data_IF_253316743018
#
_entry.id   IF_253316743018
#
_cell.length_a   1.000
_cell.length_b   1.000
_cell.length_c   1.000
_cell.angle_alpha   90.00
_cell.angle_beta   90.00
_cell.angle_gamma   90.00
#
_symmetry.space_group_name_H-M   'P 1'
#
loop_
_entity.id
_entity.type
_entity.pdbx_description
1 polymer ?
#
# COMPACT_ATOMS: atom_id res chain seq x y z
N UNK A 1 -17.56 -1.79 -25.93
CA UNK A 1 -16.56 -1.21 -25.55
C UNK A 1 -16.81 -0.32 -24.71
N UNK A 2 -17.05 -1.06 -23.34
CA UNK A 2 -16.91 -0.48 -21.77
C UNK A 2 -15.69 0.82 -21.71
N UNK A 3 -16.61 2.09 -21.74
CA UNK A 3 -15.97 2.96 -21.09
C UNK A 3 -15.06 2.81 -19.50
N UNK A 4 -13.98 2.61 -19.67
CA UNK A 4 -13.01 2.49 -18.60
C UNK A 4 -13.79 3.48 -18.07
N UNK A 5 -13.84 3.68 -16.29
CA UNK A 5 -13.67 4.76 -15.52
C UNK A 5 -12.96 5.31 -15.18
N UNK A 6 -12.81 6.71 -15.97
CA UNK A 6 -11.86 7.33 -16.16
C UNK A 6 -11.63 8.68 -14.99
N UNK A 7 -10.63 8.87 -14.45
CA UNK A 7 -10.89 9.85 -13.07
C UNK A 7 -9.95 11.03 -13.97
N UNK A 8 -10.05 12.22 -13.24
CA UNK A 8 -9.01 13.57 -13.35
C UNK A 8 -8.15 13.51 -12.68
N UNK A 9 -7.90 12.95 -11.50
CA UNK A 9 -7.21 12.75 -10.45
C UNK A 9 -6.92 11.54 -9.70
N UNK A 10 -5.74 10.37 -9.73
CA UNK A 10 -5.68 9.42 -8.53
C UNK A 10 -4.55 10.08 -8.02
N UNK A 11 -4.51 9.50 -6.50
CA UNK A 11 -3.65 9.20 -5.79
C UNK A 11 -3.06 8.23 -5.04
N UNK A 12 -2.24 7.57 -4.91
CA UNK A 12 -1.65 6.38 -4.71
C UNK A 12 -0.44 6.18 -3.74
N UNK A 13 -0.36 5.30 -2.70
CA UNK A 13 1.14 5.36 -2.14
C UNK A 13 0.73 4.30 -0.68
N UNK A 14 2.18 4.79 -0.08
CA UNK A 14 2.03 4.03 1.13
C UNK A 14 0.80 4.17 2.56
N UNK A 15 1.43 4.01 3.69
CA UNK A 15 0.57 5.34 4.80
C UNK A 15 1.85 6.37 5.25
N UNK A 16 2.16 7.37 4.09
CA UNK A 16 2.70 8.41 4.01
C UNK A 16 1.09 9.27 3.46
N UNK A 17 0.39 8.57 3.19
CA UNK A 17 -1.19 9.29 2.93
C UNK A 17 -2.08 8.94 4.09
N UNK A 18 -1.37 9.16 5.19
CA UNK A 18 -2.31 8.90 6.46
C UNK A 18 -1.89 10.60 7.51
N UNK A 19 -2.69 10.96 7.97
CA UNK A 19 -2.63 11.81 8.99
C UNK A 19 -3.27 10.73 10.24
N UNK A 20 -2.31 11.29 11.17
CA UNK A 20 -2.54 10.70 12.68
C UNK A 20 -3.17 11.83 13.69
N UNK A 21 -4.17 11.50 14.38
CA UNK A 21 -4.47 12.44 15.84
C UNK A 21 -4.24 11.86 16.99
N UNK A 22 -4.15 12.47 17.92
CA UNK A 22 -3.89 12.00 18.84
C UNK A 22 -4.20 10.26 19.67
N UNK A 23 -5.07 10.42 19.38
CA UNK A 23 -5.47 9.09 19.88
C UNK A 23 -4.92 7.89 18.80
N UNK A 24 -4.01 8.06 17.81
CA UNK A 24 -3.54 7.53 16.53
C UNK A 24 -4.31 6.71 15.20
N UNK A 25 -5.72 7.03 15.78
CA UNK A 25 -6.38 7.05 14.35
C UNK A 25 -6.44 7.44 13.02
N UNK A 26 -6.16 6.94 11.93
CA UNK A 26 -5.59 7.08 11.18
C UNK A 26 -6.76 8.07 9.45
N UNK A 27 -6.32 8.45 10.14
CA UNK A 27 -7.08 9.66 8.67
C UNK A 27 -7.08 9.88 7.34
N UNK A 28 -7.33 9.34 6.08
CA UNK A 28 -7.27 9.55 5.01
C UNK A 28 -7.30 10.43 4.55
N UNK A 29 -6.54 11.52 3.09
CA UNK A 29 -6.68 12.88 2.66
C UNK A 29 -7.50 12.52 1.44
N UNK A 30 -8.10 11.86 1.16
CA UNK A 30 -8.80 11.21 -0.15
C UNK A 30 -10.07 12.49 0.07
N UNK A 31 -10.62 12.39 1.22
CA UNK A 31 -12.24 13.74 1.01
C UNK A 31 -11.69 14.89 0.67
N UNK A 32 -10.60 15.22 1.58
CA UNK A 32 -10.10 16.50 1.57
C UNK A 32 -9.44 16.91 0.13
N UNK A 33 -8.79 15.92 -0.71
CA UNK A 33 -8.25 16.00 -1.49
C UNK A 33 -9.12 16.41 -2.86
N UNK A 34 -10.54 15.72 -2.67
CA UNK A 34 -11.59 15.95 -3.52
C UNK A 34 -12.42 17.05 -3.40
N UNK A 35 -12.26 17.52 -2.25
CA UNK A 35 -12.77 19.05 -2.18
C UNK A 35 -12.13 20.03 -2.86
N UNK A 36 -10.44 20.12 -2.30
CA UNK A 36 -9.56 21.19 -2.94
C UNK A 36 -9.60 20.93 -4.57
N UNK A 37 -9.64 19.44 -4.88
CA UNK A 37 -9.44 19.31 -6.06
C UNK A 37 -11.02 19.89 -7.18
N UNK A 38 -12.26 20.04 -6.56
CA UNK A 38 -13.18 19.72 -7.36
C UNK A 38 -13.57 18.85 -8.17
N UNK A 39 -13.12 17.56 -8.18
CA UNK A 39 -13.46 16.29 -9.00
C UNK A 39 -12.81 15.70 -7.94
N UNK A 40 -13.64 14.32 -8.37
CA UNK A 40 -13.45 12.99 -7.73
C UNK A 40 -12.05 12.77 -7.85
N UNK A 41 -11.59 12.06 -6.63
CA UNK A 41 -10.17 11.18 -6.77
C UNK A 41 -10.00 10.09 -6.74
N UNK A 42 -9.54 8.87 -7.86
CA UNK A 42 -9.00 7.69 -7.31
C UNK A 42 -7.86 7.67 -6.31
N UNK A 43 -8.12 7.09 -4.87
CA UNK A 43 -7.62 7.66 -3.76
C UNK A 43 -6.87 6.26 -2.99
N UNK A 44 -6.25 5.50 -3.28
CA UNK A 44 -5.64 4.09 -2.39
C UNK A 44 -4.11 4.49 -1.64
N UNK A 45 -4.50 4.36 -0.58
CA UNK A 45 -3.56 4.28 0.55
C UNK A 45 -3.25 3.02 1.00
N UNK A 46 -2.47 2.15 1.28
CA UNK A 46 -1.95 0.87 1.75
C UNK A 46 -1.08 1.38 3.23
N UNK A 47 -1.03 0.64 4.06
CA UNK A 47 -0.29 0.70 5.29
C UNK A 47 0.56 -0.55 5.06
N UNK A 48 2.00 -0.16 5.71
CA UNK A 48 2.92 -0.76 5.65
C UNK A 48 3.38 -1.18 4.01
N UNK A 49 2.83 -0.73 3.03
CA UNK A 49 2.86 -1.08 1.50
C UNK A 49 4.33 -1.00 1.06
N UNK A 50 4.76 -2.07 0.58
CA UNK A 50 6.28 -1.51 -0.49
C UNK A 50 5.80 -1.55 -2.31
N UNK A 51 6.38 -1.35 -2.81
CA UNK A 51 6.69 -1.64 -4.32
C UNK A 51 5.61 -2.30 -4.97
N UNK A 52 5.53 -3.73 -4.19
CA UNK A 52 4.91 -5.06 -4.98
C UNK A 52 3.28 -4.28 -4.77
N UNK A 53 2.98 -3.86 -3.51
CA UNK A 53 1.60 -3.89 -3.37
C UNK A 53 0.97 -2.70 -3.96
N UNK A 54 1.58 -1.69 -4.36
CA UNK A 54 1.23 -0.75 -5.17
C UNK A 54 1.36 -1.06 -6.20
N UNK A 55 1.97 -1.89 -7.08
CA UNK A 55 1.72 -2.39 -8.15
C UNK A 55 0.54 -3.51 -9.17
N UNK A 56 0.21 -3.66 -7.39
CA UNK A 56 -0.85 -4.75 -7.53
C UNK A 56 -2.22 -3.80 -7.85
N UNK A 57 -2.13 -2.57 -7.11
CA UNK A 57 -3.46 -1.96 -6.68
C UNK A 57 -3.69 -1.23 -8.03
N UNK A 58 -1.95 -0.45 -8.67
CA UNK A 58 -2.38 0.31 -9.98
C UNK A 58 -2.93 -0.44 -11.48
N UNK A 59 -2.77 -1.52 -11.22
CA UNK A 59 -2.86 -2.73 -11.96
C UNK A 59 -4.49 -3.19 -12.54
N UNK A 60 -4.68 -3.06 -11.06
CA UNK A 60 -6.50 -3.34 -11.07
C UNK A 60 -7.48 -1.26 -10.65
N UNK A 61 -6.56 -0.54 -10.77
CA UNK A 61 -6.84 0.83 -10.71
C UNK A 61 -7.77 1.77 -11.86
N UNK A 62 -8.44 2.06 -12.18
CA UNK A 62 -8.86 3.19 -13.10
C UNK A 62 -7.60 3.63 -14.03
N UNK A 63 -7.83 4.03 -14.74
CA UNK A 63 -7.39 5.38 -15.61
C UNK A 63 -7.47 6.64 -15.30
N UNK A 64 -6.25 7.03 -15.16
CA UNK A 64 -6.33 8.50 -14.97
C UNK A 64 -5.97 9.72 -15.41
N UNK A 65 -5.92 11.16 -15.27
CA UNK A 65 -5.56 11.71 -16.21
C UNK A 65 -4.07 12.46 -15.75
N UNK A 66 -4.23 13.14 -14.03
CA UNK A 66 -3.14 12.71 -13.79
C UNK A 66 -3.04 12.10 -12.32
N UNK A 67 -1.93 11.25 -11.70
CA UNK A 67 -1.28 10.19 -10.62
C UNK A 67 -0.43 10.85 -9.96
N UNK A 68 -0.63 10.99 -8.62
CA UNK A 68 0.24 11.16 -7.68
C UNK A 68 0.50 9.61 -7.07
N UNK A 69 1.53 9.73 -7.06
CA UNK A 69 2.34 8.39 -6.37
C UNK A 69 3.37 9.18 -5.43
N UNK A 70 2.59 8.22 -4.05
CA UNK A 70 3.70 8.26 -2.66
C UNK A 70 4.12 7.16 -2.25
N UNK A 71 5.60 7.21 -2.14
CA UNK A 71 6.58 6.12 -1.56
C UNK A 71 7.91 6.69 -0.40
N UNK A 72 7.40 6.16 0.77
CA UNK A 72 8.42 6.57 1.56
C UNK A 72 9.35 5.22 1.87
N UNK A 73 9.25 4.08 1.53
CA UNK A 73 10.22 2.85 1.45
C UNK A 73 10.04 2.07 2.68
N UNK A 74 8.41 1.30 2.72
CA UNK A 74 8.72 0.17 3.74
C UNK A 74 9.38 -0.91 3.44
N UNK A 75 9.89 -1.19 2.50
CA UNK A 75 10.42 -2.51 2.00
C UNK A 75 11.72 -2.53 1.52
N UNK A 76 12.30 -0.91 2.03
CA UNK A 76 13.64 -0.69 1.49
C UNK A 76 14.42 0.28 2.66
N UNK A 77 13.56 -0.09 4.09
CA UNK A 77 14.06 0.78 5.03
C UNK A 77 15.31 0.06 5.55
N UNK A 78 15.48 -1.42 6.02
CA UNK A 78 16.40 -1.44 6.65
C UNK A 78 17.88 -2.55 6.17
N UNK A 79 17.30 -2.79 4.56
CA UNK A 79 18.30 -3.51 3.92
C UNK A 79 18.25 -2.73 2.77
N UNK A 80 19.48 -2.70 1.48
CA UNK A 80 19.48 -2.72 0.46
C UNK A 80 18.84 -3.36 -0.52
N UNK A 81 18.51 -2.69 -1.30
CA UNK A 81 17.57 -3.08 -2.53
C UNK A 81 17.49 -4.47 -2.93
N UNK A 82 16.28 -5.46 -3.13
CA UNK A 82 16.67 -6.42 -3.56
C UNK A 82 16.47 -6.59 -5.05
N UNK A 83 17.29 -7.55 -5.85
CA UNK A 83 16.67 -7.56 -7.51
C UNK A 83 15.45 -7.58 -7.59
N UNK A 84 14.53 -8.56 -6.57
CA UNK A 84 13.28 -8.30 -7.04
C UNK A 84 12.19 -7.29 -6.73
N UNK A 85 12.87 -6.14 -5.44
CA UNK A 85 12.08 -4.95 -5.35
C UNK A 85 12.55 -3.72 -6.86
N UNK A 86 14.04 -4.40 -6.94
CA UNK A 86 13.83 -3.86 -8.35
C UNK A 86 13.28 -4.01 -9.41
N UNK A 87 13.12 -5.08 -9.80
CA UNK A 87 12.17 -6.12 -10.78
C UNK A 87 10.25 -5.06 -10.68
N UNK A 88 10.12 -5.18 -9.33
CA UNK A 88 8.93 -4.59 -8.83
C UNK A 88 8.77 -3.38 -9.18
N UNK A 89 9.50 -2.12 -8.88
CA UNK A 89 9.81 -1.04 -9.31
C UNK A 89 9.80 -0.75 -10.68
N UNK A 90 10.62 -1.73 -11.69
CA UNK A 90 10.28 -1.25 -12.82
C UNK A 90 8.90 -1.56 -13.94
N UNK A 91 8.61 -3.10 -13.16
CA UNK A 91 6.94 -3.08 -13.38
C UNK A 91 5.79 -1.75 -13.06
N UNK A 92 6.01 -1.43 -11.99
CA UNK A 92 5.31 -0.50 -11.00
C UNK A 92 5.38 1.06 -11.75
N UNK A 93 6.76 1.33 -12.67
CA UNK A 93 6.73 2.59 -13.30
C UNK A 93 6.14 1.97 -14.65
N UNK A 94 6.17 1.15 -14.97
CA UNK A 94 5.22 0.45 -16.70
C UNK A 94 3.71 0.92 -16.38
N UNK A 95 3.56 0.36 -15.32
CA UNK A 95 1.30 0.28 -14.90
C UNK A 95 1.40 1.75 -14.59
N UNK A 96 2.38 2.45 -13.80
CA UNK A 96 1.94 3.67 -13.97
C UNK A 96 1.61 4.86 -15.24
N UNK A 97 2.88 4.19 -16.37
CA UNK A 97 3.19 5.17 -17.52
C UNK A 97 1.89 4.74 -18.25
N UNK A 98 1.04 3.43 -17.96
CA UNK A 98 -0.23 2.71 -19.10
C UNK A 98 -1.02 3.54 -18.17
N UNK A 99 -1.72 4.16 -17.08
CA UNK A 99 -2.58 4.30 -16.35
C UNK A 99 -2.97 5.92 -16.42
N UNK A 100 -1.72 6.30 -16.53
CA UNK A 100 -1.85 8.02 -16.55
C UNK A 100 -1.25 8.71 -17.41
N UNK A 101 -1.70 9.66 -17.69
CA UNK A 101 -1.57 10.62 -18.81
C UNK A 101 -0.26 11.04 -18.43
N UNK A 102 -0.56 12.03 -17.24
CA UNK A 102 0.90 12.75 -16.47
C UNK A 102 1.14 12.10 -15.22
N UNK A 103 2.20 11.90 -14.50
CA UNK A 103 2.35 11.00 -13.32
C UNK A 103 3.31 12.15 -12.60
N UNK A 104 3.03 12.42 -10.95
CA UNK A 104 4.07 13.21 -10.25
C UNK A 104 4.87 12.04 -9.05
N UNK A 105 5.70 12.00 -8.92
CA UNK A 105 6.33 10.82 -7.57
C UNK A 105 6.63 11.73 -6.70
N UNK A 106 6.13 11.17 -5.44
CA UNK A 106 6.78 11.86 -4.21
C UNK A 106 7.40 10.87 -3.26
N UNK A 107 8.99 10.72 -3.74
CA UNK A 107 9.38 9.75 -3.19
C UNK A 107 10.37 10.05 -1.84
N UNK A 108 9.90 9.95 -0.96
CA UNK A 108 10.17 11.10 0.34
C UNK A 108 10.38 10.64 1.62
N UNK A 109 10.71 11.25 2.22
CA UNK A 109 11.49 10.57 3.65
C UNK A 109 13.15 10.83 3.67
N UNK A 110 13.21 10.74 5.07
CA UNK A 110 14.93 10.88 4.77
C UNK A 110 15.37 10.16 6.81
N UNK A 111 16.16 9.31 6.77
CA UNK A 111 16.58 8.69 7.73
C UNK A 111 16.68 9.85 9.21
N UNK A 112 16.89 10.69 9.18
CA UNK A 112 17.48 12.06 9.98
C UNK A 112 15.73 12.09 10.80
N UNK A 113 14.37 12.63 9.80
CA UNK A 113 13.44 12.31 10.21
C UNK A 113 12.47 11.80 11.02
N UNK A 114 13.39 10.45 10.87
CA UNK A 114 12.28 9.36 11.76
C UNK A 114 13.69 8.36 12.83
N UNK A 115 13.87 9.90 13.51
CA UNK A 115 14.68 9.59 14.70
C UNK A 115 14.61 8.06 15.57
N UNK A 116 13.16 8.04 15.80
CA UNK A 116 12.54 6.68 16.58
C UNK A 116 12.73 5.10 16.25
N UNK A 117 12.86 5.11 14.39
CA UNK A 117 12.91 4.47 13.70
C UNK A 117 14.81 3.38 13.65
N UNK A 118 15.31 4.44 14.20
CA UNK A 118 16.97 3.95 13.94
C UNK A 118 17.16 3.29 12.38
N UNK A 119 16.47 4.38 11.54
CA UNK A 119 17.23 4.29 10.02
C UNK A 119 18.68 4.94 9.82
N UNK A 120 19.29 3.78 9.30
CA UNK A 120 20.72 3.85 8.74
C UNK A 120 20.60 4.53 6.90
N UNK A 121 22.16 4.94 7.05
CA UNK A 121 22.19 6.22 5.77
C UNK A 121 21.71 5.48 4.73
N UNK A 122 21.50 3.96 4.99
CA UNK A 122 21.11 2.71 3.05
C UNK A 122 19.68 3.19 2.82
N UNK A 123 19.11 3.93 3.93
CA UNK A 123 17.80 4.17 3.46
C UNK A 123 17.84 5.35 2.92
N UNK A 124 18.39 6.67 2.68
CA UNK A 124 18.33 7.52 2.35
C UNK A 124 19.37 7.02 1.10
N UNK A 125 20.31 6.35 0.60
CA UNK A 125 20.67 5.50 -0.82
C UNK A 125 19.60 5.32 -1.47
N UNK A 126 18.98 4.45 -0.69
CA UNK A 126 17.96 3.72 -1.17
C UNK A 126 16.58 4.31 -1.80
N UNK A 127 16.02 5.40 -1.33
CA UNK A 127 15.61 6.32 -1.75
C UNK A 127 15.76 7.43 -2.97
N UNK A 128 17.07 7.84 -2.89
CA UNK A 128 18.20 8.10 -3.75
C UNK A 128 17.89 7.46 -5.26
N UNK A 129 18.74 5.98 -4.72
CA UNK A 129 18.20 4.64 -6.09
C UNK A 129 16.90 5.18 -6.82
N UNK A 130 15.65 5.07 -5.92
CA UNK A 130 14.59 4.81 -6.73
C UNK A 130 14.08 5.93 -7.21
N UNK A 131 14.76 7.19 -6.50
CA UNK A 131 14.00 8.56 -7.49
C UNK A 131 15.30 7.87 -8.98
N UNK A 132 16.17 7.95 -8.87
CA UNK A 132 17.22 8.14 -10.24
C UNK A 132 16.54 6.99 -11.18
N UNK A 133 15.88 5.77 -10.48
CA UNK A 133 15.07 4.75 -11.79
C UNK A 133 14.05 5.22 -12.28
N UNK A 134 13.29 5.85 -11.03
CA UNK A 134 11.64 6.53 -11.83
C UNK A 134 12.40 8.06 -12.54
N UNK A 135 13.36 8.80 -12.62
CA UNK A 135 13.72 9.67 -13.53
C UNK A 135 14.57 9.41 -15.21
N UNK A 136 15.03 7.88 -14.44
CA UNK A 136 15.52 7.28 -15.63
C UNK A 136 14.36 7.04 -16.82
N UNK A 137 13.25 6.52 -16.38
CA UNK A 137 12.45 6.32 -17.70
C UNK A 137 11.21 7.49 -17.91
N UNK A 138 12.14 9.12 -17.95
CA UNK A 138 11.46 9.98 -18.11
C UNK A 138 9.97 10.30 -17.04
N UNK A 139 10.27 9.88 -16.18
CA UNK A 139 9.16 10.46 -15.21
C UNK A 139 9.35 11.87 -13.74
N UNK A 140 8.85 12.56 -13.73
CA UNK A 140 9.33 13.39 -12.66
C UNK A 140 8.88 13.05 -11.57
N UNK A 141 10.20 13.32 -10.49
CA UNK A 141 10.22 13.07 -9.00
C UNK A 141 10.05 14.31 -8.52
N UNK A 142 9.45 14.97 -7.46
CA UNK A 142 8.78 15.80 -6.63
C UNK A 142 10.20 15.78 -5.25
N UNK A 143 10.91 16.83 -5.34
CA UNK A 143 11.76 17.04 -4.02
C UNK A 143 10.93 17.93 -2.96
N UNK A 144 10.05 17.81 -2.28
CA UNK A 144 9.25 17.67 -1.33
C UNK A 144 10.09 18.01 -0.13
N UNK A 145 11.68 17.57 0.27
CA UNK A 145 12.45 17.78 1.27
C UNK A 145 12.41 18.60 2.65
N UNK A 146 12.13 19.61 1.81
CA UNK A 146 11.95 20.72 3.13
C UNK A 146 10.52 21.06 3.43
N UNK A 147 9.43 20.59 2.63
CA UNK A 147 7.96 20.13 3.13
C UNK A 147 8.32 19.26 4.53
N UNK A 148 8.94 18.05 3.71
CA UNK A 148 8.70 16.89 4.73
C UNK A 148 9.50 17.20 5.90
N UNK A 149 10.51 17.89 6.61
CA UNK A 149 11.35 18.28 6.81
C UNK A 149 10.10 18.81 8.14
N UNK A 150 9.64 20.13 7.40
CA UNK A 150 8.68 20.57 8.30
C UNK A 150 7.29 20.20 9.06
N UNK A 151 7.03 19.32 8.39
CA UNK A 151 5.53 18.45 8.60
C UNK A 151 5.82 17.78 10.17
N UNK A 152 4.76 17.94 11.52
CA UNK A 152 5.23 17.37 12.21
C UNK A 152 4.64 15.96 12.04
N UNK A 153 5.56 14.93 12.92
CA UNK A 153 5.14 13.75 13.13
C UNK A 153 4.37 13.43 14.21
N UNK A 154 3.17 12.65 14.41
CA UNK A 154 2.69 12.29 15.01
C UNK A 154 3.17 11.41 16.07
N UNK A 155 2.23 11.55 17.58
CA UNK A 155 3.54 10.19 18.35
C UNK A 155 3.61 9.02 17.87
N UNK A 156 3.35 8.75 16.96
CA UNK A 156 4.49 6.96 16.55
C UNK A 156 5.57 7.80 16.24
N UNK A 157 6.24 8.87 15.37
CA UNK A 157 7.07 9.51 15.19
C UNK A 157 7.31 8.84 13.41
N UNK A 158 6.12 8.62 12.74
CA UNK A 158 6.13 8.08 11.63
C UNK A 158 5.16 9.08 10.71
N UNK A 159 4.25 8.83 11.09
CA UNK A 159 3.11 9.55 10.34
C UNK A 159 2.75 10.85 10.92
N UNK A 160 2.66 11.56 9.90
CA UNK A 160 2.20 13.11 10.25
C UNK A 160 1.35 13.44 10.78
N UNK A 161 1.37 14.29 11.81
CA UNK A 161 0.27 14.79 12.61
C UNK A 161 -0.67 15.70 12.11
N UNK A 162 -1.83 15.27 12.44
CA UNK A 162 -3.15 15.99 12.10
C UNK A 162 -3.45 17.41 11.79
N UNK A 163 -2.81 18.23 12.42
CA UNK A 163 -2.55 19.72 12.26
C UNK A 163 -1.67 20.03 10.80
N UNK A 164 -0.82 18.85 10.52
CA UNK A 164 -0.28 19.09 9.07
C UNK A 164 -1.58 19.06 7.86
N UNK A 165 -2.84 18.11 8.26
CA UNK A 165 -3.50 17.42 7.12
C UNK A 165 -3.66 18.37 6.10
N UNK A 166 -3.94 19.88 5.66
CA UNK A 166 -4.53 20.59 5.27
C UNK A 166 -3.36 21.06 4.14
N UNK A 167 -2.14 21.49 5.19
CA UNK A 167 -1.05 21.73 4.21
C UNK A 167 -0.27 20.24 3.54
N UNK A 168 -0.27 18.99 3.97
CA UNK A 168 -0.16 18.14 3.19
C UNK A 168 -1.41 17.89 1.77
N UNK A 169 -2.57 17.84 1.87
CA UNK A 169 -3.55 18.29 1.01
C UNK A 169 -3.58 19.13 0.09
N UNK A 170 -3.44 20.28 0.86
CA UNK A 170 -2.72 21.52 -0.24
C UNK A 170 -1.51 21.14 -1.29
N UNK A 171 -0.07 20.40 -0.93
CA UNK A 171 0.85 20.92 -1.39
C UNK A 171 0.25 19.19 -2.37
N UNK A 172 -0.01 18.81 -2.00
CA UNK A 172 -0.47 17.06 -3.02
C UNK A 172 -1.78 17.61 -4.19
N UNK A 173 -2.49 18.65 -4.09
CA UNK A 173 -4.19 19.40 -4.94
C UNK A 173 -2.59 20.10 -5.56
N UNK A 174 -2.00 20.58 -5.04
CA UNK A 174 -1.30 21.88 -6.34
C UNK A 174 -0.35 20.76 -7.17
N UNK A 175 0.30 19.59 -6.54
CA UNK A 175 1.40 18.69 -7.98
C UNK A 175 0.16 18.15 -8.53
N UNK A 176 -1.01 17.65 -8.40
CA UNK A 176 -1.83 17.39 -8.65
C UNK A 176 -2.39 18.16 -10.30
N UNK A 177 -2.37 19.47 -9.84
CA UNK A 177 -2.73 20.46 -11.12
C UNK A 177 -1.51 20.64 -11.24
N UNK A 178 -0.23 20.59 -11.23
CA UNK A 178 1.14 21.09 -12.20
C UNK A 178 1.03 21.76 -12.39
N UNK A 179 0.56 22.77 -10.29
CA UNK A 179 1.42 23.99 -10.67
C UNK A 179 3.10 23.68 -10.19
N UNK A 180 3.95 24.37 -10.54
CA UNK A 180 5.13 24.48 -10.39
C UNK A 180 5.61 24.86 -9.15
N UNK A 181 6.37 23.98 -8.26
CA UNK A 181 6.95 24.68 -6.99
C UNK A 181 8.25 25.54 -7.54
N UNK A 182 8.44 26.35 -8.60
CA UNK A 182 9.18 27.27 -8.43
C UNK A 182 9.86 27.67 -7.11
N UNK A 183 11.29 26.78 -6.93
CA UNK A 183 11.72 27.08 -5.65
C UNK A 183 11.29 27.43 -4.30
N UNK A 184 10.82 26.86 -3.59
CA UNK A 184 10.94 27.17 -2.30
C UNK A 184 12.22 27.78 -1.68
N UNK A 185 11.82 28.98 -1.25
CA UNK A 185 12.91 29.44 -0.79
C UNK A 185 14.01 28.90 0.67
N UNK A 186 15.08 28.37 -0.55
CA UNK A 186 15.39 28.05 1.09
C UNK A 186 15.93 29.28 2.02
N UNK A 187 15.01 28.73 3.06
CA UNK A 187 15.03 29.93 4.04
C UNK A 187 16.45 29.42 4.73
N UNK A 188 17.67 30.16 4.66
CA UNK A 188 18.86 30.11 5.08
C UNK A 188 18.62 28.78 6.19
N UNK A 189 19.72 28.29 6.20
CA UNK A 189 19.99 27.60 7.13
C UNK A 189 20.55 28.30 8.17
N UNK A 190 19.78 28.74 9.51
CA UNK A 190 20.20 28.87 10.85
C UNK A 190 20.95 28.10 11.60
N UNK A 191 22.46 28.73 10.73
CA UNK A 191 23.62 28.27 11.08
C UNK A 191 24.30 28.41 12.06
N UNK A 192 23.27 27.56 13.35
CA UNK A 192 24.26 27.22 14.54
C UNK A 192 25.13 26.25 14.55
N UNK A 193 25.93 26.35 13.66
CA UNK A 193 27.35 25.48 13.62
C UNK A 193 28.12 26.07 14.56
N UNK A 194 28.64 25.68 15.61
CA UNK A 194 30.02 25.71 16.39
C UNK A 194 30.81 25.70 16.16
N UNK A 195 32.31 26.04 15.78
CA UNK A 195 33.46 25.28 14.96
C UNK A 195 34.31 24.74 15.83
N UNK A 196 35.13 23.44 16.12
CA UNK A 196 35.81 22.76 16.61
C UNK A 196 36.81 22.41 15.75
N UNK A 197 37.69 23.21 14.88
CA UNK A 197 38.81 22.63 14.39
C UNK A 197 39.17 21.18 14.04
N UNK A 198 39.83 20.90 12.58
CA UNK A 198 40.54 19.82 11.94
C UNK A 198 41.96 20.49 12.20
N UNK A 199 42.78 19.16 11.86
CA UNK A 199 44.17 19.17 11.05
C UNK A 199 43.95 17.91 10.81
N UNK A 200 44.13 17.68 9.21
CA UNK A 200 45.45 17.42 7.90
C UNK A 200 45.71 15.82 8.49
N UNK A 201 45.42 15.33 7.12
CA UNK A 201 46.93 14.57 6.50
C UNK A 201 46.16 13.26 5.68
N UNK A 202 46.23 13.86 4.35
CA UNK A 202 46.70 12.80 3.21
C UNK A 202 47.54 11.79 3.19
N UNK A 203 48.09 10.31 2.46
CA UNK A 203 48.85 10.90 1.42
C UNK A 203 48.00 9.26 0.39
N UNK A 204 48.04 9.51 -0.82
CA UNK A 204 48.31 8.27 -1.76
C UNK A 204 47.83 7.18 -2.36
N UNK A 205 47.43 6.93 -3.48
CA UNK A 205 47.39 5.63 -4.50
C UNK A 205 48.75 5.36 -4.66
N UNK A 206 49.15 4.43 -5.32
CA UNK A 206 49.15 4.08 -6.64
C UNK A 206 48.95 2.23 -7.04
N UNK A 207 48.86 1.63 -8.23
CA UNK A 207 47.61 1.06 -9.15
C UNK A 207 48.01 -0.15 -9.93
N UNK A 208 47.18 -0.92 -9.99
CA UNK A 208 46.80 -2.52 -10.37
C UNK A 208 45.74 -2.62 -10.96
N UNK A 209 45.53 -3.13 -12.26
CA UNK A 209 45.50 -4.51 -13.21
C UNK A 209 44.37 -4.57 -13.75
N UNK A 210 44.25 -4.88 -14.73
CA UNK A 210 43.01 -5.61 -15.37
C UNK A 210 42.57 -6.88 -15.28
N UNK A 211 41.05 -7.53 -15.66
CA UNK A 211 41.60 -8.53 -16.55
C UNK A 211 39.31 -8.70 -16.90
N UNK A 212 39.37 -9.21 -17.68
CA UNK A 212 38.30 -9.29 -18.24
C UNK A 212 37.87 -10.51 -18.06
N UNK A 213 36.80 -11.08 -17.22
CA UNK A 213 36.20 -12.49 -17.90
C UNK A 213 34.84 -12.70 -18.42
N UNK A 214 34.25 -13.02 -19.58
CA UNK A 214 32.99 -13.21 -20.11
C UNK A 214 32.70 -14.54 -19.79
N UNK A 215 31.28 -14.59 -19.07
CA UNK A 215 30.45 -15.84 -19.38
C UNK A 215 29.33 -15.38 -20.11
N UNK A 216 28.87 -16.55 -20.89
CA UNK A 216 27.99 -17.03 -22.03
C UNK A 216 26.48 -17.35 -21.29
N UNK A 217 25.26 -16.87 -21.63
CA UNK A 217 24.18 -16.69 -21.47
C UNK A 217 23.36 -18.12 -21.93
N UNK A 218 22.89 -19.14 -21.86
CA UNK A 218 21.93 -20.22 -22.34
C UNK A 218 20.89 -19.38 -22.45
N UNK A 219 20.06 -19.78 -23.97
CA UNK A 219 19.03 -19.12 -24.17
C UNK A 219 17.51 -20.16 -24.28
N UNK A 220 16.41 -19.31 -23.92
CA UNK A 220 15.28 -19.89 -24.23
C UNK A 220 14.19 -20.40 -23.13
N UNK A 221 12.99 -20.24 -23.05
CA UNK A 221 11.75 -21.01 -22.82
C UNK A 221 10.37 -19.47 -23.01
N UNK A 222 9.65 -20.37 -24.01
CA UNK A 222 8.61 -19.82 -25.09
C UNK A 222 7.32 -18.93 -23.93
N UNK A 223 6.66 -18.01 -24.76
CA UNK A 223 5.29 -17.73 -24.46
C UNK A 223 4.18 -18.36 -23.90
N UNK A 224 4.17 -17.69 -22.69
CA UNK A 224 1.79 -18.03 -22.83
C UNK A 224 1.80 -16.47 -22.63
N UNK A 225 1.11 -16.23 -23.49
CA UNK A 225 0.29 -15.16 -23.42
C UNK A 225 -1.11 -14.79 -22.32
N UNK A 226 -1.28 -14.10 -21.46
CA UNK A 226 -2.46 -13.90 -20.47
C UNK A 226 -3.73 -13.85 -21.57
N UNK A 227 -4.74 -15.16 -21.24
CA UNK A 227 -6.35 -14.68 -21.63
C UNK A 227 -6.64 -13.97 -21.09
N UNK A 228 -7.60 -12.69 -21.93
CA UNK A 228 -8.24 -11.25 -21.83
C UNK A 228 -9.52 -11.89 -20.65
N UNK A 229 -10.06 -11.76 -19.31
CA UNK A 229 -11.38 -12.38 -19.27
C UNK A 229 -11.94 -10.85 -18.88
N UNK A 230 -13.64 -11.45 -19.16
CA UNK A 230 -14.16 -10.16 -19.21
C UNK A 230 -14.86 -10.37 -17.52
N UNK A 231 -15.13 -9.00 -17.08
CA UNK A 231 -15.77 -8.63 -15.86
C UNK A 231 -16.99 -8.49 -15.86
N UNK A 232 -18.02 -9.34 -14.94
CA UNK A 232 -20.08 -9.06 -15.39
C UNK A 232 -20.12 -7.92 -14.54
N UNK A 233 -21.55 -7.27 -14.83
CA UNK A 233 -21.86 -6.14 -14.92
C UNK A 233 -22.24 -6.39 -13.24
N UNK A 234 -22.17 -7.45 -12.48
CA UNK A 234 -22.45 -8.18 -11.38
C UNK A 234 -21.99 -7.46 -9.95
N UNK A 235 -20.73 -6.47 -10.16
CA UNK A 235 -20.16 -5.97 -9.07
C UNK A 235 -19.46 -6.80 -8.62
N UNK A 236 -18.26 -8.17 -8.61
CA UNK A 236 -18.14 -9.07 -7.83
C UNK A 236 -16.74 -9.64 -8.65
N UNK A 237 -15.92 -9.43 -7.81
CA UNK A 237 -14.22 -9.96 -8.73
C UNK A 237 -13.87 -11.38 -8.15
N UNK A 238 -13.86 -12.10 -9.17
CA UNK A 238 -13.15 -13.13 -9.01
C UNK A 238 -11.35 -12.96 -7.92
N UNK A 239 -11.50 -14.21 -6.53
CA UNK A 239 -10.32 -14.11 -6.24
C UNK A 239 -9.47 -15.08 -6.77
N UNK A 240 -8.75 -14.54 -7.50
CA UNK A 240 -7.60 -15.56 -8.03
C UNK A 240 -6.60 -14.92 -7.87
N UNK A 241 -5.80 -15.81 -6.46
CA UNK A 241 -4.57 -15.38 -6.39
C UNK A 241 -3.17 -15.90 -6.93
N UNK A 242 -2.30 -15.69 -7.12
CA UNK A 242 -0.96 -16.21 -7.37
C UNK A 242 -0.14 -16.53 -6.39
N UNK A 243 -0.34 -17.26 -5.72
CA UNK A 243 0.38 -17.84 -4.37
C UNK A 243 -0.30 -18.96 -3.53
N UNK A 244 -0.93 -19.53 -4.02
CA UNK A 244 -0.89 -20.87 -3.33
C UNK A 244 0.31 -21.36 -3.17
N UNK A 245 0.91 -21.09 -2.19
CA UNK A 245 1.50 -22.10 -1.48
C UNK A 245 0.85 -22.51 -0.03
N UNK A 246 -0.19 -23.27 0.31
CA UNK A 246 -0.62 -23.98 1.06
C UNK A 246 0.74 -24.35 1.93
N UNK A 247 0.91 -23.49 3.19
CA UNK A 247 1.91 -23.61 4.53
C UNK A 247 0.76 -24.50 5.07
N UNK A 248 0.81 -25.94 4.14
CA UNK A 248 0.31 -27.17 5.12
C UNK A 248 1.23 -27.65 6.21
N UNK A 249 1.35 -26.65 6.97
CA UNK A 249 2.23 -27.62 8.38
C UNK A 249 1.53 -28.81 8.32
N UNK A 250 2.17 -29.79 8.14
CA UNK A 250 1.75 -31.34 8.91
C UNK A 250 0.86 -31.26 9.97
N UNK A 251 1.12 -29.89 11.35
CA UNK A 251 0.90 -30.35 12.71
C UNK A 251 -0.55 -29.37 12.73
N UNK A 252 -1.59 -28.29 11.91
CA UNK A 252 -2.18 -27.61 11.74
C UNK A 252 -3.16 -27.80 10.38
N UNK A 253 -4.44 -28.63 10.40
CA UNK A 253 -5.43 -28.17 8.91
C UNK A 253 -6.33 -26.82 9.41
N UNK A 254 -4.94 -26.12 9.70
CA UNK A 254 -5.32 -24.36 9.63
C UNK A 254 -5.21 -23.70 7.98
N UNK A 255 -6.29 -23.26 7.87
CA UNK A 255 -6.36 -22.28 6.46
C UNK A 255 -6.69 -20.70 6.40
N UNK A 256 -6.23 -20.15 6.02
CA UNK A 256 -6.55 -18.45 5.84
C UNK A 256 -6.92 -18.31 4.41
N UNK A 257 -7.74 -17.12 4.74
CA UNK A 257 -7.60 -16.61 3.36
C UNK A 257 -8.26 -15.30 3.43
N UNK A 258 -8.33 -14.22 2.03
CA UNK A 258 -9.12 -13.06 2.56
C UNK A 258 -10.73 -13.03 1.37
N UNK A 259 -11.48 -12.17 2.05
CA UNK A 259 -12.82 -12.06 1.41
C UNK A 259 -13.11 -10.72 1.36
N UNK A 260 -13.59 -9.73 0.17
CA UNK A 260 -13.67 -8.42 -0.04
C UNK A 260 -14.90 -8.71 -0.51
N UNK A 261 -16.38 -7.65 0.27
CA UNK A 261 -17.18 -7.35 0.01
C UNK A 261 -17.58 -5.78 -0.30
N UNK A 262 -18.68 -5.50 -1.06
CA UNK A 262 -18.46 -4.09 -1.15
C UNK A 262 -20.59 -4.34 -0.86
N UNK A 263 -20.25 -2.85 0.05
CA UNK A 263 -21.72 -2.64 0.36
C UNK A 263 -22.74 -1.68 -0.24
N UNK A 264 -23.63 -2.23 -0.58
CA UNK A 264 -24.16 -0.76 -1.45
C UNK A 264 -25.38 -0.13 0.11
N UNK A 265 -24.78 0.96 0.42
CA UNK A 265 -25.39 1.52 1.36
C UNK A 265 -25.76 0.85 2.65
N UNK A 266 -26.65 0.65 2.84
CA UNK A 266 -27.49 0.04 4.29
C UNK A 266 -27.25 -1.69 4.65
N UNK A 267 -26.81 -1.75 3.62
CA UNK A 267 -26.45 -3.41 3.29
C UNK A 267 -25.95 -4.26 4.51
N UNK A 268 -26.41 -4.75 5.37
CA UNK A 268 -25.75 -6.35 6.01
C UNK A 268 -25.24 -7.32 5.10
N UNK A 269 -24.34 -7.61 5.97
CA UNK A 269 -23.24 -8.43 5.85
C UNK A 269 -23.86 -10.40 5.36
N UNK A 270 -25.59 -10.49 5.78
CA UNK A 270 -25.95 -11.80 5.79
C UNK A 270 -25.27 -12.40 7.08
N UNK A 271 -24.71 -12.37 7.80
CA UNK A 271 -24.34 -13.24 8.80
C UNK A 271 -24.12 -13.39 10.51
N UNK A 272 -24.49 -14.11 11.08
CA UNK A 272 -24.56 -13.84 12.25
C UNK A 272 -23.46 -14.42 13.05
N UNK A 273 -22.70 -13.28 13.71
CA UNK A 273 -21.05 -13.61 14.39
C UNK A 273 -21.23 -14.20 15.73
N UNK A 274 -20.23 -14.59 16.11
CA UNK A 274 -20.16 -15.14 17.53
C UNK A 274 -19.06 -14.68 18.16
N UNK A 275 -18.71 -14.38 18.96
CA UNK A 275 -17.14 -13.85 19.60
C UNK A 275 -17.12 -14.50 20.25
N UNK A 276 -15.26 -14.92 19.54
CA UNK A 276 -14.73 -16.63 20.45
C UNK A 276 -13.25 -15.41 20.20
N UNK A 277 -12.41 -16.40 21.30
CA UNK A 277 -11.08 -15.76 22.16
C UNK A 277 -10.05 -16.81 22.09
N UNK A 278 -8.92 -17.25 21.33
CA UNK A 278 -7.82 -18.36 21.20
C UNK A 278 -6.75 -17.72 21.51
N UNK A 279 -5.86 -18.98 21.15
CA UNK A 279 -4.28 -18.86 21.11
C UNK A 279 -4.04 -18.28 19.97
N UNK A 280 -3.93 -17.18 20.01
CA UNK A 280 -3.02 -16.76 18.64
C UNK A 280 -3.71 -14.85 18.40
N UNK A 281 -4.83 -14.67 18.80
CA UNK A 281 -6.10 -13.96 18.64
C UNK A 281 -6.52 -13.31 19.84
N UNK A 282 -6.47 -11.86 19.88
CA UNK A 282 -7.19 -11.18 21.00
C UNK A 282 -8.41 -10.85 20.64
N UNK A 283 -9.17 -11.03 19.84
CA UNK A 283 -10.40 -10.49 19.34
C UNK A 283 -10.60 -11.18 18.15
N UNK A 284 -11.64 -11.92 18.09
CA UNK A 284 -11.95 -13.02 17.02
C UNK A 284 -13.69 -13.03 16.64
N UNK A 285 -13.88 -13.53 15.77
CA UNK A 285 -15.53 -14.10 15.75
C UNK A 285 -15.69 -14.67 14.81
N UNK A 286 -16.45 -15.90 15.00
CA UNK A 286 -17.35 -17.07 14.27
C UNK A 286 -17.87 -16.60 13.59
N UNK A 287 -18.42 -17.44 12.55
CA UNK A 287 -19.21 -17.30 11.80
C UNK A 287 -20.40 -18.81 12.31
N UNK A 288 -21.42 -17.97 13.27
CA UNK A 288 -22.23 -19.14 13.84
C UNK A 288 -23.31 -19.43 12.81
N UNK A 289 -23.98 -18.16 11.95
CA UNK A 289 -25.04 -18.59 10.51
C UNK A 289 -24.42 -17.84 9.20
N UNK A 290 -25.20 -18.15 7.89
CA UNK A 290 -24.67 -17.35 6.97
C UNK A 290 -26.35 -17.33 6.33
N UNK A 291 -27.00 -15.56 6.16
CA UNK A 291 -28.45 -16.15 5.65
C UNK A 291 -28.34 -16.11 3.91
N UNK A 292 -29.22 -16.73 3.66
CA UNK A 292 -29.43 -16.37 2.07
C UNK A 292 -29.59 -15.57 2.01
N UNK A 293 -29.60 -14.95 0.60
CA UNK A 293 -29.46 -13.44 0.02
C UNK A 293 -28.65 -12.60 0.33
N UNK A 294 -28.19 -13.03 1.78
CA UNK A 294 -27.03 -12.00 2.50
C UNK A 294 -25.81 -11.66 1.38
N UNK A 295 -25.07 -10.64 1.51
CA UNK A 295 -23.90 -10.52 1.14
C UNK A 295 -22.61 -11.54 0.84
N UNK A 296 -22.84 -11.84 1.75
CA UNK A 296 -21.46 -12.79 2.37
C UNK A 296 -22.27 -14.48 1.43
N UNK A 297 -23.37 -14.45 1.27
CA UNK A 297 -23.74 -15.86 0.48
C UNK A 297 -24.23 -15.40 -0.74
N UNK A 298 -24.47 -14.23 -1.20
CA UNK A 298 -24.02 -14.00 -2.65
C UNK A 298 -22.77 -13.89 -3.18
N UNK A 299 -21.79 -13.30 -2.50
CA UNK A 299 -20.52 -13.48 -2.95
C UNK A 299 -19.88 -15.11 -2.87
N UNK A 300 -20.49 -15.79 -2.27
CA UNK A 300 -19.91 -17.32 -1.90
C UNK A 300 -20.62 -18.02 -2.95
N UNK A 301 -21.70 -17.73 -3.41
CA UNK A 301 -22.39 -18.18 -4.26
C UNK A 301 -21.47 -17.87 -5.91
N UNK A 302 -21.00 -16.44 -5.89
CA UNK A 302 -19.84 -15.85 -6.87
C UNK A 302 -18.79 -16.73 -6.78
N UNK A 303 -18.01 -17.16 -6.08
CA UNK A 303 -17.09 -18.21 -5.62
C UNK A 303 -17.17 -18.89 -6.35
N UNK A 304 -18.04 -19.69 -6.11
CA UNK A 304 -18.67 -21.55 -6.57
C UNK A 304 -18.61 -21.29 -8.56
N UNK A 305 -19.11 -19.98 -8.86
CA UNK A 305 -19.82 -20.32 -10.09
C UNK A 305 -18.47 -20.07 -10.86
N UNK A 306 -17.61 -19.43 -10.48
CA UNK A 306 -16.47 -19.04 -10.91
C UNK A 306 -15.37 -20.32 -10.79
N UNK A 307 -15.84 -21.35 -10.13
CA UNK A 307 -15.01 -22.41 -9.82
C UNK A 307 -14.15 -22.43 -9.08
N UNK A 308 -13.80 -21.51 -7.77
CA UNK A 308 -13.01 -21.37 -6.97
C UNK A 308 -13.75 -22.02 -5.57
N UNK A 309 -14.03 -23.23 -5.73
CA UNK A 309 -14.38 -24.36 -4.90
C UNK A 309 -13.57 -23.95 -3.61
N UNK A 310 -14.29 -24.49 -2.51
CA UNK A 310 -13.50 -24.22 -1.05
C UNK A 310 -12.88 -23.15 -0.32
N UNK A 311 -13.47 -21.82 -1.14
CA UNK A 311 -12.77 -20.40 -1.23
C UNK A 311 -14.22 -19.62 -0.27
N UNK A 312 -15.32 -20.34 -0.64
CA UNK A 312 -16.65 -20.27 0.34
C UNK A 312 -16.52 -19.59 1.78
N UNK A 313 -16.66 -19.06 2.26
CA UNK A 313 -16.99 -18.61 4.06
C UNK A 313 -18.30 -19.71 4.26
N UNK A 314 -17.34 -20.51 5.47
CA UNK A 314 -18.52 -21.68 5.95
C UNK A 314 -18.84 -21.06 7.18
N UNK A 315 -20.02 -21.73 7.59
CA UNK A 315 -20.16 -21.36 9.30
C UNK A 315 -19.06 -22.34 10.07
N UNK A 316 -18.27 -22.33 11.35
CA UNK A 316 -17.46 -22.21 12.04
C UNK A 316 -16.01 -21.57 11.74
N UNK A 317 -16.36 -21.19 10.40
CA UNK A 317 -14.97 -20.32 10.26
C UNK A 317 -14.92 -18.83 10.97
N UNK A 318 -13.95 -18.12 10.90
CA UNK A 318 -13.56 -17.27 12.23
C UNK A 318 -12.86 -16.28 11.50
N UNK A 319 -13.13 -14.93 12.01
CA UNK A 319 -12.80 -14.04 11.28
C UNK A 319 -11.88 -13.38 12.74
N UNK A 320 -10.33 -13.12 11.77
CA UNK A 320 -9.74 -12.71 12.28
C UNK A 320 -9.15 -11.19 12.26
N UNK A 321 -9.22 -10.81 11.36
CA UNK A 321 -9.21 -9.67 11.20
C UNK A 321 -10.21 -8.57 10.09
N UNK A 322 -9.84 -7.42 10.12
CA UNK A 322 -10.71 -6.51 9.18
C UNK A 322 -9.74 -5.43 8.55
N UNK A 323 -9.88 -4.94 7.13
CA UNK A 323 -9.52 -3.93 6.18
C UNK A 323 -7.75 -4.09 6.57
N UNK A 324 -7.07 -5.35 7.00
CA UNK A 324 -5.29 -5.29 7.22
C UNK A 324 -5.23 -5.25 8.17
N UNK A 325 -6.11 -5.05 9.44
CA UNK A 325 -5.86 -5.09 10.85
C UNK A 325 -6.30 -6.46 11.58
N UNK A 326 -4.77 -7.13 12.49
CA UNK A 326 -5.17 -8.16 12.84
C UNK A 326 -6.19 -8.49 14.71
N UNK A 327 -7.30 -7.43 14.16
CA UNK A 327 -8.04 -7.37 15.07
C UNK A 327 -9.70 -7.26 14.76
N UNK A 328 -10.26 -8.27 15.27
CA UNK A 328 -11.77 -8.05 14.80
C UNK A 328 -12.63 -8.08 16.01
N UNK A 329 -14.01 -7.14 16.05
CA UNK A 329 -14.73 -6.58 16.25
C UNK A 329 -16.00 -6.63 16.40
N UNK A 330 -17.25 -7.47 16.44
CA UNK A 330 -18.56 -7.00 16.10
C UNK A 330 -19.00 -5.78 16.17
N UNK A 331 -18.71 -5.15 17.18
CA UNK A 331 -19.07 -3.27 17.47
C UNK A 331 -18.14 -2.65 17.36
N UNK A 332 -16.96 -3.29 16.43
CA UNK A 332 -16.69 -2.44 15.34
C UNK A 332 -16.70 -1.31 14.42
N UNK A 333 -17.01 -0.05 14.81
CA UNK A 333 -17.74 0.94 13.87
C UNK A 333 -17.32 0.87 12.18
N UNK A 334 -16.55 0.55 11.75
CA UNK A 334 -15.72 0.10 10.44
C UNK A 334 -16.45 -1.33 10.31
N UNK A 335 -16.75 -2.35 11.09
CA UNK A 335 -17.59 -3.39 10.64
C UNK A 335 -19.12 -3.01 10.20
N UNK A 336 -19.82 -1.76 11.06
CA UNK A 336 -20.91 -1.86 11.09
C UNK A 336 -20.99 -0.44 9.48
N UNK A 337 -20.16 0.38 9.26
CA UNK A 337 -20.25 1.47 8.34
C UNK A 337 -19.64 1.30 7.34
N UNK A 338 -18.30 0.46 7.02
CA UNK A 338 -17.73 0.56 5.59
C UNK A 338 -18.54 0.11 4.87
N UNK A 339 -18.25 0.54 3.37
CA UNK A 339 -18.92 0.40 2.02
C UNK A 339 -18.04 -1.04 2.09
N UNK A 340 -16.72 -0.78 2.10
CA UNK A 340 -15.76 -2.00 1.46
C UNK A 340 -15.32 -2.55 2.88
N UNK A 341 -15.39 -4.33 2.94
CA UNK A 341 -14.43 -5.05 4.05
C UNK A 341 -13.87 -5.97 3.28
N UNK A 342 -12.95 -5.85 3.72
CA UNK A 342 -11.72 -7.16 3.37
C UNK A 342 -11.45 -8.07 5.38
N UNK A 343 -12.19 -9.11 4.95
CA UNK A 343 -12.36 -9.96 6.28
C UNK A 343 -11.01 -10.93 6.06
N UNK A 344 -10.54 -11.10 6.75
CA UNK A 344 -9.28 -12.06 6.92
C UNK A 344 -10.00 -13.37 7.82
N UNK A 345 -9.90 -14.55 7.09
CA UNK A 345 -10.64 -15.83 7.62
C UNK A 345 -9.99 -16.83 7.90
N UNK A 346 -9.57 -17.55 8.92
CA UNK A 346 -9.23 -18.48 9.21
C UNK A 346 -10.34 -20.17 9.31
N UNK A 347 -9.53 -20.90 8.40
CA UNK A 347 -10.65 -22.34 8.65
C UNK A 347 -10.21 -23.04 8.83
N UNK A 348 -10.37 -24.10 10.37
CA UNK A 348 -10.38 -25.42 11.39
C UNK A 348 -9.22 -24.44 12.39
N UNK A 349 -9.60 -23.73 12.60
CA UNK A 349 -9.01 -23.20 13.90
C UNK A 349 -9.54 -23.20 15.13
N UNK A 350 -9.10 -24.39 16.04
CA UNK A 350 -9.45 -24.34 17.52
C UNK A 350 -9.68 -23.33 18.45
N UNK A 351 -11.12 -23.34 18.33
CA UNK A 351 -11.65 -22.56 19.09
C UNK A 351 -12.05 -22.56 20.64
N UNK A 352 -11.71 -21.15 21.62
CA UNK A 352 -12.69 -21.70 23.06
C UNK A 352 -13.99 -20.31 23.44
N UNK A 353 -14.80 -20.66 23.01
CA UNK A 353 -15.64 -19.94 23.65
C UNK A 353 -15.33 -18.85 24.68
N UNK A 354 -15.82 -17.55 24.46
CA UNK A 354 -15.24 -16.64 24.90
C UNK A 354 -16.42 -16.39 26.41
N UNK A 355 -16.50 -16.84 27.86
CA UNK A 355 -17.44 -16.55 28.77
C UNK A 355 -17.73 -15.58 29.29
#
# INVERSE_FOLDING_TARGET
>A
METMERYSFGVLGDSSLYCKGPNKQRRKLGNRLWELLGSQVWYEAIASAGVAQLLQKIRLGPQVDTLGVSYFGNDIMLAPITEQVEADWKEFIHAVKLKSRRSVFVIGGFAAKYRGMQLTPVYDQNLQYVRSLVESEGLYVTDLRQKVKKWKLCSDGIHWHEDEKEDVCATWARLLRGEVFDSFPDVAEDSEESPLESPISSPSEPPGRAACWGHRLPATSASRLPKVLKVPDTGFQDAEWEGSRSQESRASQVKSFSVTVFRQGKERLGIRLEAVSGVGYHSAARVHRIFEGGLIDRWNRMQESNGLQGWAVEVDDVIVGLNGQHEFSTEGSEFQTATTLNLLIMRGLPLKLAS
#
